data_IF_067964881683
#
_entry.id   IF_067964881683
#
_cell.length_a   1.000
_cell.length_b   1.000
_cell.length_c   1.000
_cell.angle_alpha   90.00
_cell.angle_beta   90.00
_cell.angle_gamma   90.00
#
_symmetry.space_group_name_H-M   'P 1'
#
loop_
_entity.id
_entity.type
_entity.pdbx_description
1 polymer ?
#
# COMPACT_ATOMS: atom_id res chain seq x y z
N UNK A 1 49.25 -18.15 -30.78
CA UNK A 1 48.65 -17.74 -29.98
C UNK A 1 48.30 -17.49 -28.63
N UNK A 2 49.67 -17.09 -28.32
CA UNK A 2 49.94 -16.86 -26.97
C UNK A 2 50.61 -15.26 -26.55
N UNK A 3 51.14 -15.03 -26.85
CA UNK A 3 51.69 -13.64 -26.65
C UNK A 3 51.45 -12.43 -26.60
N UNK A 4 49.76 -12.63 -27.72
CA UNK A 4 48.72 -11.46 -28.39
C UNK A 4 47.55 -11.29 -26.87
N UNK A 5 47.46 -12.00 -26.00
CA UNK A 5 46.94 -12.22 -25.37
C UNK A 5 47.27 -11.56 -23.96
N UNK A 6 48.43 -11.86 -23.52
CA UNK A 6 48.87 -11.06 -22.29
C UNK A 6 48.96 -9.57 -22.53
N UNK A 7 49.01 -9.06 -23.63
CA UNK A 7 49.67 -7.69 -23.76
C UNK A 7 48.29 -6.76 -23.59
N UNK A 8 47.31 -7.46 -23.90
CA UNK A 8 45.64 -6.46 -23.79
C UNK A 8 45.63 -6.70 -22.22
N UNK A 9 45.40 -7.61 -21.55
CA UNK A 9 45.40 -7.38 -20.05
C UNK A 9 46.34 -6.47 -18.80
N UNK A 10 47.77 -6.31 -19.76
CA UNK A 10 48.25 -5.31 -18.93
C UNK A 10 48.65 -4.14 -19.09
N UNK A 11 47.17 -3.90 -20.39
CA UNK A 11 47.09 -2.13 -20.63
C UNK A 11 46.37 -1.50 -20.03
N UNK A 12 45.52 -2.98 -18.84
CA UNK A 12 44.19 -2.69 -18.24
C UNK A 12 44.49 -2.56 -16.53
N UNK A 13 45.12 -3.35 -16.41
CA UNK A 13 46.38 -3.16 -15.11
C UNK A 13 46.04 -2.09 -14.67
N UNK A 14 47.42 -1.46 -15.66
CA UNK A 14 48.24 -0.55 -15.44
C UNK A 14 47.52 1.21 -15.26
N UNK A 15 45.98 1.01 -16.64
CA UNK A 15 44.81 2.13 -16.88
C UNK A 15 44.22 1.90 -14.98
N UNK A 16 44.12 0.52 -14.26
CA UNK A 16 43.21 0.46 -13.48
C UNK A 16 44.25 0.85 -11.98
N UNK A 17 45.34 0.87 -11.85
CA UNK A 17 46.19 1.67 -10.81
C UNK A 17 46.18 2.53 -10.86
N UNK A 18 46.30 3.42 -12.16
CA UNK A 18 46.44 4.73 -12.56
C UNK A 18 44.98 5.49 -12.29
N UNK A 19 44.01 4.87 -12.28
CA UNK A 19 42.60 5.27 -11.80
C UNK A 19 42.69 5.39 -10.20
N UNK A 20 43.15 4.06 -9.89
CA UNK A 20 43.44 3.96 -8.17
C UNK A 20 44.03 4.98 -7.74
N UNK A 21 45.06 5.27 -8.21
CA UNK A 21 45.46 6.09 -7.40
C UNK A 21 45.39 8.01 -7.76
N UNK A 22 44.53 8.03 -8.84
CA UNK A 22 43.82 8.93 -9.16
C UNK A 22 42.65 9.27 -7.88
N UNK A 23 41.49 8.41 -7.49
CA UNK A 23 40.84 8.05 -6.57
C UNK A 23 41.30 8.39 -5.47
N UNK A 24 42.03 7.65 -4.90
CA UNK A 24 42.87 7.67 -3.82
C UNK A 24 43.61 9.35 -3.52
N UNK A 25 43.59 10.07 -4.59
CA UNK A 25 43.89 11.82 -4.07
C UNK A 25 42.72 12.45 -3.94
N UNK A 26 41.86 12.58 -4.71
CA UNK A 26 40.14 12.70 -4.88
C UNK A 26 39.74 12.88 -3.00
N UNK A 27 39.90 11.25 -3.18
CA UNK A 27 39.27 10.71 -1.59
C UNK A 27 40.37 11.62 -0.24
N UNK A 28 41.42 11.96 -0.33
CA UNK A 28 42.56 12.27 0.28
C UNK A 28 41.90 13.91 0.90
N UNK A 29 41.60 14.73 -0.80
CA UNK A 29 41.41 16.02 -0.96
C UNK A 29 39.96 16.23 -0.31
N UNK A 30 39.14 15.18 -1.07
CA UNK A 30 37.70 15.73 0.26
C UNK A 30 37.71 15.01 1.58
N UNK A 31 38.80 14.52 2.15
CA UNK A 31 38.51 13.96 3.60
C UNK A 31 39.51 15.59 4.27
N UNK A 32 40.50 16.26 3.41
CA UNK A 32 41.00 17.34 4.19
C UNK A 32 40.23 18.75 4.03
N UNK A 33 38.93 18.18 3.55
CA UNK A 33 38.28 19.66 3.07
C UNK A 33 36.87 19.05 4.31
N UNK A 34 36.67 18.19 4.04
CA UNK A 34 35.85 17.56 5.46
C UNK A 34 36.18 17.84 6.56
N UNK A 35 37.41 17.24 7.06
CA UNK A 35 38.36 17.68 8.35
C UNK A 35 38.19 19.08 8.53
N UNK A 36 38.28 20.37 7.75
CA UNK A 36 38.35 21.83 7.40
C UNK A 36 36.93 22.11 8.07
N UNK A 37 35.63 21.91 7.36
CA UNK A 37 34.67 22.40 7.58
C UNK A 37 33.62 21.68 9.05
N UNK A 38 34.20 20.84 9.95
CA UNK A 38 34.06 20.39 10.79
C UNK A 38 34.86 20.61 12.14
N UNK A 39 35.29 22.46 12.83
CA UNK A 39 35.67 22.41 13.86
C UNK A 39 35.52 21.95 15.00
N UNK A 40 36.90 21.68 15.29
CA UNK A 40 36.68 21.01 16.62
C UNK A 40 36.09 19.80 17.60
N UNK A 41 36.70 18.96 17.89
CA UNK A 41 36.68 18.26 19.13
C UNK A 41 35.28 17.58 19.27
N UNK A 42 35.03 16.57 19.20
CA UNK A 42 34.32 14.92 19.92
C UNK A 42 34.59 13.67 19.28
N UNK A 43 34.31 12.78 19.71
CA UNK A 43 35.20 10.96 20.05
C UNK A 43 34.15 10.75 18.64
N UNK A 44 35.24 10.11 17.59
CA UNK A 44 34.81 9.32 16.40
C UNK A 44 34.40 8.31 16.74
N UNK A 45 32.87 7.94 16.77
CA UNK A 45 31.83 7.02 16.79
C UNK A 45 32.14 6.02 15.95
N UNK A 46 31.96 4.96 15.94
CA UNK A 46 31.92 3.94 15.06
C UNK A 46 31.22 3.99 13.65
N UNK A 47 31.66 3.51 12.37
CA UNK A 47 30.68 3.59 11.36
C UNK A 47 28.82 3.06 11.62
N UNK A 48 28.91 2.01 12.50
CA UNK A 48 27.90 1.18 13.34
C UNK A 48 26.94 2.30 14.02
N UNK A 49 27.79 3.12 14.91
CA UNK A 49 27.21 4.19 16.22
C UNK A 49 26.34 5.31 15.26
N UNK A 50 27.32 5.74 13.94
CA UNK A 50 27.11 6.69 13.00
C UNK A 50 25.46 6.47 12.02
N UNK A 51 25.21 5.09 11.99
CA UNK A 51 24.11 4.58 11.34
C UNK A 51 23.10 4.57 12.26
N UNK A 52 23.51 3.90 13.22
CA UNK A 52 22.41 4.06 14.48
C UNK A 52 21.81 5.08 14.63
N UNK A 53 22.92 6.21 15.10
CA UNK A 53 22.24 8.00 15.74
C UNK A 53 21.65 8.44 14.45
N UNK A 54 21.89 8.31 13.07
CA UNK A 54 20.83 8.59 11.40
C UNK A 54 19.39 7.88 11.98
N UNK A 55 19.35 6.41 12.09
CA UNK A 55 18.76 5.62 11.89
C UNK A 55 17.69 6.41 13.04
N UNK A 56 18.17 7.16 14.32
CA UNK A 56 17.35 7.16 15.53
C UNK A 56 17.09 9.05 15.31
N UNK A 57 17.66 9.75 14.28
CA UNK A 57 16.98 11.29 14.09
C UNK A 57 16.39 10.87 13.07
N UNK A 58 15.80 10.28 12.05
CA UNK A 58 15.40 9.59 10.79
C UNK A 58 13.37 9.26 11.81
N UNK A 59 13.84 8.13 12.56
CA UNK A 59 12.62 7.64 13.49
C UNK A 59 11.98 9.13 14.36
N UNK A 60 12.50 10.06 14.77
CA UNK A 60 12.41 11.00 15.47
C UNK A 60 11.68 12.22 14.58
N UNK A 61 12.16 12.26 13.46
CA UNK A 61 11.75 13.12 12.36
C UNK A 61 10.41 12.37 12.09
N UNK A 62 9.86 11.15 11.59
CA UNK A 62 8.98 10.30 11.44
C UNK A 62 7.91 10.56 12.19
N UNK A 63 8.62 10.31 13.96
CA UNK A 63 7.45 10.27 14.75
C UNK A 63 6.75 11.97 15.31
N UNK A 64 7.98 12.63 15.15
CA UNK A 64 7.35 14.64 14.71
C UNK A 64 6.46 14.60 13.53
N UNK A 65 6.56 14.04 12.51
CA UNK A 65 5.90 14.22 11.35
C UNK A 65 4.53 13.23 11.75
N UNK A 66 4.10 12.65 11.94
CA UNK A 66 3.27 11.17 12.89
C UNK A 66 2.27 12.23 13.74
N UNK A 67 3.34 12.45 14.32
CA UNK A 67 2.30 13.89 15.87
C UNK A 67 1.93 14.92 15.21
N UNK A 68 2.53 15.39 14.54
CA UNK A 68 1.41 16.70 13.44
C UNK A 68 0.53 16.20 12.53
N UNK A 69 0.67 15.15 11.73
CA UNK A 69 -0.76 14.78 11.21
C UNK A 69 -2.08 14.42 11.85
N UNK A 70 -1.47 13.61 13.18
CA UNK A 70 -2.64 13.18 14.36
C UNK A 70 -3.09 14.55 14.55
N UNK A 71 -2.46 15.54 15.07
CA UNK A 71 -2.53 16.42 15.37
C UNK A 71 -3.64 17.61 14.66
N UNK A 72 -3.53 17.62 13.51
CA UNK A 72 -4.29 17.35 12.34
C UNK A 72 -5.47 17.11 11.91
N UNK A 73 -5.47 15.93 12.46
CA UNK A 73 -6.84 15.30 12.04
C UNK A 73 -7.26 15.28 13.36
N UNK A 74 -6.76 15.42 14.52
CA UNK A 74 -7.47 16.13 15.28
C UNK A 74 -8.21 17.29 15.76
N UNK A 75 -7.51 18.19 14.87
CA UNK A 75 -8.02 19.36 14.37
C UNK A 75 -9.18 19.76 13.90
N UNK A 76 -9.70 18.26 13.11
CA UNK A 76 -10.33 17.97 12.13
C UNK A 76 -11.69 17.13 12.51
N UNK A 77 -11.54 16.74 13.66
CA UNK A 77 -12.51 15.55 14.40
C UNK A 77 -13.38 16.34 14.55
N UNK A 78 -14.90 16.16 15.15
CA UNK A 78 -15.89 16.60 15.87
C UNK A 78 -16.62 15.10 17.18
N UNK A 79 -16.10 15.40 18.70
CA UNK A 79 -16.54 13.66 18.78
C UNK A 79 -18.02 14.28 19.55
N UNK A 80 -18.85 13.35 19.44
CA UNK A 80 -20.30 13.34 19.93
C UNK A 80 -20.58 13.05 20.84
N UNK A 81 -21.01 12.44 22.06
CA UNK A 81 -21.12 11.83 22.95
C UNK A 81 -22.38 11.79 23.62
N UNK A 82 -23.33 11.53 24.65
CA UNK A 82 -24.79 11.65 25.11
C UNK A 82 -24.87 12.60 25.94
N UNK A 83 -23.44 13.37 26.64
CA UNK A 83 -23.66 14.50 27.27
C UNK A 83 -23.43 15.93 26.15
N UNK A 84 -23.10 15.96 25.31
CA UNK A 84 -23.00 17.06 24.69
C UNK A 84 -24.61 17.80 24.36
N UNK A 85 -25.72 16.59 24.31
CA UNK A 85 -27.02 17.60 23.66
C UNK A 85 -28.21 17.37 25.09
N UNK A 86 -27.76 17.40 26.04
CA UNK A 86 -28.81 18.53 27.37
C UNK A 86 -28.76 20.01 27.12
N UNK A 87 -28.39 20.69 26.42
CA UNK A 87 -28.87 22.02 26.15
C UNK A 87 -29.50 22.72 24.91
N UNK A 88 -29.64 21.38 24.41
CA UNK A 88 -31.34 21.60 23.44
C UNK A 88 -32.50 21.16 23.42
N UNK A 89 -33.58 21.50 24.05
CA UNK A 89 -34.77 20.88 24.06
C UNK A 89 -35.42 19.25 23.96
N UNK A 90 -35.87 19.37 25.01
CA UNK A 90 -36.91 18.39 25.39
C UNK A 90 -37.70 17.80 23.71
N UNK A 91 -37.83 16.57 23.38
CA UNK A 91 -38.31 15.87 22.62
C UNK A 91 -37.59 14.70 21.59
N UNK A 92 -38.02 13.60 22.62
CA UNK A 92 -37.43 11.66 22.25
C UNK A 92 -37.68 11.74 21.16
N UNK A 93 -37.95 12.14 19.80
CA UNK A 93 -38.58 12.02 18.49
C UNK A 93 -38.25 12.63 17.46
N UNK A 94 -37.40 13.78 17.56
CA UNK A 94 -36.63 14.68 16.74
C UNK A 94 -35.31 14.37 16.08
N UNK A 95 -35.04 13.85 14.93
CA UNK A 95 -33.42 13.66 14.33
C UNK A 95 -32.77 15.75 14.96
N UNK A 96 -31.43 15.06 15.14
CA UNK A 96 -30.95 15.86 15.17
C UNK A 96 -30.13 15.96 14.30
N UNK A 97 -30.00 17.74 14.03
CA UNK A 97 -29.19 17.88 12.32
C UNK A 97 -28.06 17.90 12.34
N UNK A 98 -26.78 17.16 11.32
CA UNK A 98 -25.68 17.53 11.43
C UNK A 98 -25.13 18.50 10.52
N UNK A 99 -25.44 19.97 10.43
CA UNK A 99 -25.11 20.82 9.95
C UNK A 99 -23.61 21.91 9.64
N UNK A 100 -23.25 22.57 8.59
CA UNK A 100 -22.55 23.33 9.37
C UNK A 100 -22.17 24.07 10.87
N UNK A 101 -23.36 24.49 10.83
CA UNK A 101 -23.33 25.30 12.53
C UNK A 101 -23.51 24.07 13.09
N UNK A 102 -23.57 22.69 13.46
CA UNK A 102 -23.51 21.87 14.29
C UNK A 102 -21.47 21.50 14.41
N UNK A 103 -20.86 21.43 12.74
CA UNK A 103 -19.95 20.96 12.92
C UNK A 103 -18.64 22.23 13.30
N UNK A 104 -18.83 23.43 13.53
CA UNK A 104 -18.29 24.62 13.47
C UNK A 104 -16.89 24.17 12.86
N UNK A 105 -17.17 23.99 11.53
CA UNK A 105 -15.64 23.72 10.88
C UNK A 105 -14.99 22.43 11.01
N UNK A 106 -15.48 21.57 11.59
CA UNK A 106 -14.61 20.17 11.89
C UNK A 106 -15.77 19.43 10.74
N UNK A 107 -14.57 18.54 9.70
CA UNK A 107 -15.27 17.86 8.79
C UNK A 107 -14.68 16.12 9.37
N UNK A 108 -14.21 16.07 10.36
CA UNK A 108 -14.53 14.29 10.56
C UNK A 108 -15.43 14.39 12.06
N UNK A 109 -16.61 13.45 11.95
CA UNK A 109 -17.24 13.27 12.99
C UNK A 109 -17.40 12.05 13.74
N UNK A 110 -16.99 11.62 15.04
CA UNK A 110 -17.17 10.38 15.73
C UNK A 110 -18.27 10.35 16.50
N UNK A 111 -19.21 9.64 16.63
CA UNK A 111 -20.05 9.47 17.47
C UNK A 111 -19.76 8.31 18.27
N UNK A 112 -19.85 8.75 19.70
CA UNK A 112 -19.60 7.59 20.76
C UNK A 112 -20.26 7.28 22.14
N UNK A 113 -20.49 6.25 22.06
CA UNK A 113 -21.65 6.22 23.36
C UNK A 113 -22.70 7.00 23.23
N UNK A 114 -23.40 7.00 21.99
CA UNK A 114 -24.21 7.53 21.64
C UNK A 114 -25.65 6.49 21.78
N UNK A 115 -26.72 7.05 22.79
CA UNK A 115 -27.95 6.09 22.69
C UNK A 115 -29.37 6.62 22.76
N UNK A 116 -30.33 6.06 21.79
CA UNK A 116 -31.59 6.35 21.73
C UNK A 116 -31.69 7.09 21.02
N UNK A 117 -30.81 7.85 19.88
CA UNK A 117 -30.65 8.85 19.17
C UNK A 117 -31.20 8.54 17.68
N UNK A 118 -31.16 9.99 17.48
CA UNK A 118 -31.44 9.74 15.26
C UNK A 118 -30.69 10.86 15.15
N UNK A 119 -29.76 10.84 13.63
CA UNK A 119 -28.46 11.89 13.50
C UNK A 119 -29.19 11.86 11.94
N UNK A 120 -29.34 13.27 11.20
CA UNK A 120 -28.91 13.14 9.50
C UNK A 120 -28.15 13.85 9.93
N UNK A 121 -27.18 13.60 9.00
CA UNK A 121 -26.21 14.48 8.37
C UNK A 121 -26.44 15.01 7.20
N UNK A 122 -26.46 16.51 6.91
CA UNK A 122 -27.22 17.29 6.05
C UNK A 122 -26.34 18.02 5.46
N UNK A 123 -24.47 18.53 5.73
CA UNK A 123 -23.40 18.98 4.91
C UNK A 123 -22.65 17.53 4.86
N UNK A 124 -21.45 17.98 4.01
CA UNK A 124 -20.58 17.14 3.61
C UNK A 124 -19.34 17.06 4.88
N UNK A 125 -18.83 15.69 4.84
CA UNK A 125 -18.00 15.06 5.56
C UNK A 125 -16.90 14.26 5.15
N UNK A 126 -15.82 14.38 5.36
CA UNK A 126 -14.58 13.17 5.31
C UNK A 126 -14.88 12.38 5.53
N UNK A 127 -14.83 12.28 6.95
CA UNK A 127 -15.33 10.77 7.27
C UNK A 127 -16.11 10.81 8.51
N UNK A 128 -16.63 9.57 8.67
CA UNK A 128 -17.94 8.68 10.27
C UNK A 128 -17.68 7.97 10.57
N UNK A 129 -17.31 8.07 11.93
CA UNK A 129 -17.11 6.63 12.75
C UNK A 129 -18.18 7.09 13.64
N UNK A 130 -18.93 5.38 13.88
CA UNK A 130 -19.59 5.27 14.97
C UNK A 130 -19.08 4.11 15.96
N UNK A 131 -18.99 4.59 17.15
CA UNK A 131 -18.05 3.77 18.19
C UNK A 131 -18.90 3.46 19.36
N UNK A 132 -19.50 2.47 19.45
CA UNK A 132 -20.23 2.07 20.97
C UNK A 132 -21.52 2.38 20.87
N UNK A 133 -22.02 3.17 20.04
CA UNK A 133 -23.50 3.75 20.08
C UNK A 133 -24.25 2.48 20.33
N UNK A 134 -25.81 2.67 21.14
CA UNK A 134 -26.99 1.53 21.26
C UNK A 134 -28.25 2.53 20.74
N UNK A 135 -28.86 1.63 20.09
CA UNK A 135 -30.41 1.97 19.51
C UNK A 135 -30.59 3.72 19.16
N UNK A 136 -29.23 3.60 18.04
CA UNK A 136 -28.71 4.78 17.32
C UNK A 136 -29.11 4.37 15.81
N UNK A 137 -29.71 5.93 15.35
CA UNK A 137 -29.86 5.95 13.48
C UNK A 137 -29.48 7.41 13.19
N UNK A 138 -28.49 6.88 12.18
CA UNK A 138 -27.49 7.64 11.28
C UNK A 138 -28.59 7.94 9.81
N UNK A 139 -28.68 8.77 9.83
CA UNK A 139 -29.37 9.23 8.28
C UNK A 139 -28.14 9.73 7.56
N UNK A 140 -27.28 9.84 6.51
CA UNK A 140 -26.50 9.75 5.69
C UNK A 140 -27.00 10.62 4.71
N UNK A 141 -26.90 12.14 4.78
CA UNK A 141 -27.60 12.63 3.02
C UNK A 141 -27.31 13.52 2.54
N UNK A 142 -25.88 13.71 2.87
CA UNK A 142 -24.68 14.12 2.23
C UNK A 142 -23.38 13.49 1.71
N UNK A 143 -22.24 13.71 1.14
CA UNK A 143 -21.47 13.38 0.68
C UNK A 143 -20.30 13.07 1.89
N UNK A 144 -19.78 11.72 2.00
CA UNK A 144 -18.76 11.26 2.26
C UNK A 144 -17.14 11.43 1.40
N UNK A 145 -16.24 12.71 2.00
CA UNK A 145 -15.75 12.77 0.86
C UNK A 145 -14.47 11.15 0.52
N UNK A 146 -14.01 10.83 1.82
CA UNK A 146 -13.21 9.58 1.74
C UNK A 146 -14.86 8.23 1.39
N UNK A 147 -15.85 8.36 1.59
CA UNK A 147 -16.95 7.57 0.69
C UNK A 147 -16.66 6.12 1.61
N UNK A 148 -16.28 6.53 3.06
CA UNK A 148 -16.06 5.45 3.89
C UNK A 148 -16.49 5.74 5.64
N UNK A 149 -17.60 4.90 5.84
CA UNK A 149 -17.91 4.80 7.42
C UNK A 149 -17.47 3.53 7.75
N UNK A 150 -17.12 4.09 9.54
CA UNK A 150 -16.78 3.17 10.21
C UNK A 150 -17.64 2.89 11.21
N UNK A 151 -18.21 1.62 11.55
CA UNK A 151 -18.79 1.15 12.29
C UNK A 151 -18.16 -0.21 13.65
N UNK A 152 -18.14 0.62 14.53
CA UNK A 152 -17.62 -0.47 15.82
C UNK A 152 -18.63 -0.49 17.38
N UNK A 153 -17.98 -2.30 17.77
CA UNK A 153 -19.22 -2.23 19.02
C UNK A 153 -20.25 -1.24 19.06
N UNK A 154 -20.94 -1.56 18.12
CA UNK A 154 -22.41 -0.83 18.23
C UNK A 154 -23.52 -2.42 18.35
N UNK A 155 -25.18 -1.82 19.10
CA UNK A 155 -26.11 -2.35 18.80
C UNK A 155 -26.75 -1.79 18.65
N UNK A 156 -27.87 -2.79 17.93
CA UNK A 156 -29.44 -2.26 17.48
C UNK A 156 -29.10 -0.59 16.58
N UNK A 157 -28.25 -0.39 15.78
CA UNK A 157 -28.06 0.72 14.77
C UNK A 157 -28.69 0.50 13.43
N UNK A 158 -28.85 1.56 12.87
CA UNK A 158 -29.51 1.98 11.93
C UNK A 158 -28.63 2.87 11.09
N UNK A 159 -28.41 2.70 9.82
CA UNK A 159 -27.51 3.37 9.16
C UNK A 159 -28.47 3.52 7.71
N UNK A 160 -29.03 4.43 7.29
CA UNK A 160 -29.78 5.02 5.96
C UNK A 160 -28.42 5.59 5.22
N UNK A 161 -28.20 5.45 3.84
CA UNK A 161 -27.33 6.20 3.06
C UNK A 161 -28.29 6.56 1.57
N UNK A 162 -28.01 7.34 1.57
CA UNK A 162 -28.82 8.02 0.45
C UNK A 162 -28.04 8.93 -0.78
N UNK A 163 -26.44 8.62 -0.52
CA UNK A 163 -25.24 9.15 -1.17
C UNK A 163 -24.50 8.20 -1.71
N UNK A 164 -23.58 8.47 -2.47
CA UNK A 164 -22.53 7.38 -2.90
C UNK A 164 -21.77 7.02 -1.50
N UNK A 165 -21.50 5.76 -0.93
CA UNK A 165 -20.53 5.04 -0.16
C UNK A 165 -20.39 4.03 -0.29
N UNK A 166 -18.69 4.09 -0.54
CA UNK A 166 -18.15 2.64 -1.14
C UNK A 166 -17.84 1.99 -0.31
N UNK A 167 -17.60 2.17 0.60
CA UNK A 167 -16.94 1.42 2.03
C UNK A 167 -17.80 1.82 3.47
N UNK A 168 -18.34 0.58 3.93
CA UNK A 168 -18.92 0.92 5.23
C UNK A 168 -17.87 -0.05 5.96
N UNK A 169 -17.37 -0.31 6.67
CA UNK A 169 -17.15 -1.29 8.03
C UNK A 169 -17.33 -1.68 9.32
N UNK A 170 -18.13 -2.66 9.39
CA UNK A 170 -18.83 -2.71 10.66
C UNK A 170 -18.21 -4.32 11.65
N UNK A 171 -18.03 -3.59 12.61
CA UNK A 171 -16.87 -4.65 13.29
C UNK A 171 -17.41 -4.71 15.38
N UNK A 172 -17.28 -6.18 15.57
CA UNK A 172 -17.87 -6.31 16.65
C UNK A 172 -19.27 -5.52 17.09
N UNK A 173 -20.46 -5.96 16.10
CA UNK A 173 -21.38 -4.89 16.06
C UNK A 173 -22.59 -6.19 16.46
N UNK A 174 -24.20 -5.68 16.89
CA UNK A 174 -24.82 -7.15 17.02
C UNK A 174 -26.73 -5.89 16.53
N UNK A 175 -27.21 -6.50 15.92
CA UNK A 175 -28.53 -6.13 14.89
C UNK A 175 -28.40 -4.89 14.66
N UNK A 176 -27.57 -4.91 13.64
CA UNK A 176 -27.46 -3.51 13.12
C UNK A 176 -27.83 -3.62 11.52
N UNK A 177 -28.74 -2.69 11.27
CA UNK A 177 -29.34 -2.23 9.73
C UNK A 177 -28.33 -1.30 9.05
N UNK A 178 -28.10 -1.71 7.75
CA UNK A 178 -27.87 -0.60 6.53
C UNK A 178 -28.87 -0.83 5.47
N UNK A 179 -29.02 0.43 5.25
CA UNK A 179 -30.20 0.87 4.24
C UNK A 179 -29.15 1.42 2.93
N UNK A 180 -29.42 1.07 1.59
CA UNK A 180 -28.34 1.97 1.02
C UNK A 180 -29.68 2.37 -0.08
N UNK A 181 -30.00 3.25 -0.93
CA UNK A 181 -30.28 3.95 -1.83
C UNK A 181 -30.46 2.90 -2.95
N UNK A 182 -30.94 3.16 -4.11
CA UNK A 182 -30.30 2.28 -5.46
C UNK A 182 -29.31 2.83 -6.23
N UNK A 183 -29.11 4.07 -5.89
CA UNK A 183 -27.57 4.56 -6.35
C UNK A 183 -26.41 4.91 -5.65
N UNK A 184 -26.37 4.06 -4.69
CA UNK A 184 -25.28 4.48 -3.46
C UNK A 184 -24.25 3.32 -3.46
N UNK A 185 -24.82 1.82 -4.09
CA UNK A 185 -24.17 1.13 -3.48
C UNK A 185 -24.20 0.05 -4.99
N UNK A 186 -23.41 0.22 -6.13
CA UNK A 186 -24.02 -0.12 -7.29
C UNK A 186 -22.55 -0.50 -7.96
N UNK A 187 -21.69 0.44 -7.12
CA UNK A 187 -19.82 0.71 -8.03
C UNK A 187 -19.18 -0.71 -7.87
N UNK A 188 -18.72 -1.26 -8.95
CA UNK A 188 -18.02 -2.81 -9.23
C UNK A 188 -17.22 -2.56 -7.42
N UNK A 189 -16.41 -1.70 -6.93
CA UNK A 189 -15.93 -1.69 -5.53
C UNK A 189 -16.58 -1.31 -4.62
N UNK A 190 -17.76 -1.21 -4.60
CA UNK A 190 -18.55 -0.80 -3.21
C UNK A 190 -18.85 -2.21 -2.80
N UNK A 191 -18.43 -1.86 -1.19
CA UNK A 191 -18.06 -3.39 0.07
C UNK A 191 -18.81 -3.06 1.30
N UNK A 192 -19.57 -3.40 1.96
CA UNK A 192 -19.69 -3.35 2.90
C UNK A 192 -18.91 -4.18 3.68
N UNK A 193 -17.64 -4.32 4.44
CA UNK A 193 -17.33 -5.07 5.36
C UNK A 193 -17.77 -5.43 6.77
N UNK A 194 -17.83 -6.79 6.70
CA UNK A 194 -17.90 -6.98 8.54
C UNK A 194 -17.01 -8.06 9.52
N UNK A 195 -17.05 -7.78 10.54
CA UNK A 195 -15.95 -9.21 11.28
C UNK A 195 -17.26 -8.83 12.30
N UNK A 196 -16.84 -10.42 13.27
CA UNK A 196 -17.44 -10.57 14.42
C UNK A 196 -19.21 -9.64 14.82
N UNK A 197 -19.75 -9.24 13.21
CA UNK A 197 -21.31 -9.02 13.54
C UNK A 197 -22.42 -9.82 13.66
N UNK A 198 -23.27 -9.45 14.11
CA UNK A 198 -24.42 -11.03 14.63
C UNK A 198 -25.52 -9.72 14.30
N UNK A 199 -26.59 -10.49 13.83
CA UNK A 199 -28.14 -9.91 13.39
C UNK A 199 -27.20 -9.01 12.15
N UNK A 200 -26.80 -9.14 11.62
CA UNK A 200 -26.51 -7.60 10.69
C UNK A 200 -27.46 -7.83 9.25
N UNK A 201 -28.37 -6.67 8.51
CA UNK A 201 -28.87 -6.64 7.74
C UNK A 201 -28.59 -5.77 6.97
N UNK A 202 -28.04 -6.07 5.67
CA UNK A 202 -28.26 -4.96 4.73
C UNK A 202 -28.98 -5.18 3.63
N UNK A 203 -29.17 -4.14 3.51
CA UNK A 203 -30.72 -3.71 2.10
C UNK A 203 -30.62 -2.93 1.19
N UNK A 204 -30.40 -3.35 0.12
CA UNK A 204 -30.34 -2.35 -1.18
C UNK A 204 -31.07 -2.58 -2.18
N UNK A 205 -31.75 -1.72 -2.69
CA UNK A 205 -32.35 -2.04 -4.04
C UNK A 205 -33.56 -3.05 -4.12
N UNK A 206 -34.42 -3.22 -3.24
CA UNK A 206 -35.35 -4.16 -2.93
C UNK A 206 -35.15 -5.63 -2.09
N UNK A 207 -33.30 -5.71 -2.16
CA UNK A 207 -33.16 -6.81 -1.89
C UNK A 207 -32.64 -6.63 -0.28
N UNK A 208 -32.36 -8.08 0.84
CA UNK A 208 -32.25 -7.83 2.05
C UNK A 208 -31.25 -8.80 1.87
N UNK A 209 -29.45 -8.99 2.67
CA UNK A 209 -28.96 -9.91 2.46
C UNK A 209 -29.15 -9.44 4.10
N UNK A 210 -29.08 -10.79 4.95
CA UNK A 210 -29.11 -11.35 6.57
C UNK A 210 -27.39 -11.91 6.75
N UNK A 211 -26.61 -11.09 7.95
CA UNK A 211 -25.35 -11.60 8.15
C UNK A 211 -25.35 -12.23 9.54
N UNK A 212 -24.71 -12.88 9.90
CA UNK A 212 -24.57 -13.45 10.97
C UNK A 212 -22.81 -14.20 10.95
N UNK A 213 -21.58 -13.26 11.77
CA UNK A 213 -20.36 -14.19 11.20
C UNK A 213 -20.70 -15.62 11.79
N UNK A 214 -20.81 -15.84 12.66
CA UNK A 214 -21.36 -17.54 13.23
C UNK A 214 -22.04 -18.51 12.06
N UNK A 215 -22.72 -18.04 12.11
CA UNK A 215 -23.75 -19.16 10.70
C UNK A 215 -23.02 -19.03 9.68
N UNK A 216 -22.80 -17.39 8.95
CA UNK A 216 -21.95 -17.33 7.76
C UNK A 216 -20.34 -18.00 7.83
N UNK A 217 -20.42 -19.08 8.74
CA UNK A 217 -18.98 -19.82 8.94
C UNK A 217 -17.66 -19.16 9.28
N UNK A 218 -17.46 -18.70 9.90
CA UNK A 218 -16.55 -17.82 10.75
C UNK A 218 -15.68 -19.03 11.26
N UNK A 219 -14.45 -19.22 11.30
CA UNK A 219 -13.50 -20.45 11.67
C UNK A 219 -12.24 -19.32 12.58
N UNK A 220 -12.25 -20.07 13.39
CA UNK A 220 -10.66 -19.45 13.97
C UNK A 220 -8.99 -19.82 13.27
N UNK A 221 -8.79 -19.35 12.99
CA UNK A 221 -7.48 -19.38 12.11
C UNK A 221 -5.84 -18.74 12.70
N UNK A 222 -5.77 -20.12 13.48
CA UNK A 222 -4.29 -19.61 13.92
C UNK A 222 -4.24 -19.09 15.25
N UNK A 223 -3.58 -18.41 15.59
CA UNK A 223 -4.04 -17.42 16.79
C UNK A 223 -5.02 -16.51 16.72
N UNK A 224 -5.61 -16.11 15.21
CA UNK A 224 -6.80 -15.20 15.36
C UNK A 224 -8.20 -15.96 15.89
N UNK A 225 -8.72 -15.24 16.39
CA UNK A 225 -10.53 -15.37 16.94
C UNK A 225 -11.45 -15.23 15.72
N UNK A 226 -12.36 -16.19 16.01
CA UNK A 226 -13.58 -16.49 15.13
C UNK A 226 -13.98 -14.72 14.86
N UNK A 227 -14.22 -13.91 15.64
CA UNK A 227 -15.08 -12.81 15.55
C UNK A 227 -13.75 -11.59 14.37
N UNK A 228 -12.54 -11.91 14.28
CA UNK A 228 -11.42 -11.46 13.29
C UNK A 228 -11.63 -11.97 11.56
N UNK A 229 -12.77 -13.39 11.24
CA UNK A 229 -13.09 -13.22 10.47
C UNK A 229 -13.81 -12.58 9.40
N UNK A 230 -13.55 -12.04 8.63
CA UNK A 230 -14.00 -10.75 7.72
C UNK A 230 -14.91 -11.36 6.52
N UNK A 231 -15.56 -11.01 6.18
CA UNK A 231 -16.92 -11.10 4.92
C UNK A 231 -17.29 -9.64 4.31
N UNK A 232 -17.48 -10.06 3.35
CA UNK A 232 -18.11 -8.69 2.46
C UNK A 232 -19.37 -8.49 1.82
N UNK A 233 -20.31 -7.80 2.36
CA UNK A 233 -21.17 -7.67 1.84
C UNK A 233 -21.17 -6.69 0.13
N UNK A 234 -21.61 -6.99 -1.15
CA UNK A 234 -21.75 -6.75 -2.04
C UNK A 234 -22.77 -7.10 -3.13
N UNK A 235 -22.88 -6.14 -4.47
CA UNK A 235 -23.61 -6.61 -5.42
C UNK A 235 -22.77 -7.39 -6.44
N UNK A 236 -23.12 -8.59 -6.64
CA UNK A 236 -22.73 -9.88 -7.79
C UNK A 236 -23.59 -9.86 -8.69
N UNK A 237 -23.84 -9.73 -9.76
CA UNK A 237 -24.22 -10.08 -11.11
C UNK A 237 -25.90 -8.80 -10.79
N UNK A 238 -25.93 -7.82 -10.28
CA UNK A 238 -27.62 -7.67 -9.95
C UNK A 238 -28.01 -8.14 -8.34
N UNK A 239 -27.53 -9.28 -7.91
CA UNK A 239 -27.64 -9.56 -6.74
C UNK A 239 -26.85 -9.34 -5.28
N UNK A 240 -27.59 -9.00 -4.27
CA UNK A 240 -26.76 -8.84 -3.07
C UNK A 240 -26.54 -10.02 -2.14
N UNK A 241 -25.22 -9.66 -1.97
CA UNK A 241 -24.33 -11.34 -1.67
C UNK A 241 -23.79 -10.88 -0.29
N UNK A 242 -23.30 -12.02 0.28
CA UNK A 242 -22.09 -11.63 1.54
C UNK A 242 -21.25 -12.96 1.62
N UNK A 243 -19.95 -12.96 0.95
CA UNK A 243 -18.91 -14.19 1.39
C UNK A 243 -18.19 -13.30 2.08
N UNK A 244 -17.29 -14.70 2.81
CA UNK A 244 -15.97 -14.41 3.20
C UNK A 244 -14.76 -13.87 2.60
N UNK A 245 -14.39 -13.33 3.01
CA UNK A 245 -13.24 -12.41 2.98
C UNK A 245 -11.58 -13.55 2.68
N UNK A 246 -11.14 -13.72 1.81
CA UNK A 246 -9.73 -14.53 2.10
C UNK A 246 -8.79 -13.71 1.97
N UNK A 247 -7.62 -13.69 2.72
CA UNK A 247 -6.74 -12.97 2.71
C UNK A 247 -5.28 -13.43 1.99
N UNK A 248 -4.98 -13.05 0.83
CA UNK A 248 -3.58 -13.55 0.29
C UNK A 248 -2.45 -12.19 0.26
N UNK A 249 -1.24 -12.69 1.28
CA UNK A 249 -0.71 -11.30 1.27
C UNK A 249 -1.18 -10.14 2.41
N UNK A 250 -1.30 -8.82 1.76
CA UNK A 250 -1.72 -7.60 1.96
C UNK A 250 -3.03 -7.37 1.28
N UNK A 251 -3.37 -8.55 0.26
CA UNK A 251 -4.71 -8.61 0.15
C UNK A 251 -6.04 -8.87 0.05
N UNK A 252 -7.22 -8.54 0.03
CA UNK A 252 -8.49 -9.30 0.89
C UNK A 252 -9.04 -9.57 -0.84
N UNK A 253 -9.24 -10.48 -0.80
CA UNK A 253 -10.44 -11.30 -2.27
C UNK A 253 -11.78 -11.76 -1.11
N UNK A 254 -12.53 -11.84 -2.03
CA UNK A 254 -14.16 -11.98 -2.25
C UNK A 254 -14.41 -13.42 -2.63
N UNK A 255 -14.17 -14.66 -1.98
CA UNK A 255 -15.04 -16.12 -3.27
C UNK A 255 -13.81 -16.73 -3.28
N UNK A 256 -13.99 -18.34 -3.63
CA UNK A 256 -13.15 -19.17 -4.33
C UNK A 256 -13.16 -18.68 -5.84
N UNK A 257 -12.01 -18.82 -6.45
CA UNK A 257 -11.78 -18.21 -8.01
C UNK A 257 -12.26 -19.81 -8.40
N UNK A 258 -13.20 -19.74 -8.93
CA UNK A 258 -14.09 -20.77 -9.89
C UNK A 258 -15.08 -20.75 -10.74
N UNK A 259 -15.82 -19.13 -11.01
CA UNK A 259 -16.82 -19.15 -11.73
C UNK A 259 -16.72 -18.19 -13.14
N UNK A 260 -16.85 -18.35 -13.63
CA UNK A 260 -16.33 -17.94 -15.31
C UNK A 260 -17.17 -16.26 -15.61
N UNK A 261 -16.07 -15.01 -16.06
CA UNK A 261 -16.47 -14.14 -16.06
C UNK A 261 -17.99 -13.94 -16.30
N UNK A 262 -18.64 -13.33 -15.88
CA UNK A 262 -20.05 -12.92 -17.16
C UNK A 262 -19.40 -11.93 -18.06
N UNK A 263 -20.78 -11.87 -19.17
CA UNK A 263 -20.59 -10.98 -20.74
C UNK A 263 -20.02 -9.52 -20.12
N UNK A 264 -20.77 -9.24 -18.88
CA UNK A 264 -20.62 -7.94 -18.75
C UNK A 264 -19.11 -7.42 -18.36
N UNK A 265 -18.61 -8.06 -17.07
CA UNK A 265 -17.53 -8.28 -16.67
C UNK A 265 -16.29 -8.52 -17.53
N UNK A 266 -16.46 -9.71 -18.36
CA UNK A 266 -15.93 -10.14 -19.49
C UNK A 266 -15.45 -8.83 -20.22
N UNK A 267 -16.24 -8.04 -20.82
CA UNK A 267 -16.45 -6.75 -21.52
C UNK A 267 -15.30 -5.65 -20.88
N UNK A 268 -15.65 -5.31 -19.39
CA UNK A 268 -14.86 -4.73 -18.74
C UNK A 268 -13.81 -5.27 -19.02
N UNK A 269 -13.43 -6.21 -18.44
CA UNK A 269 -11.97 -6.82 -17.97
C UNK A 269 -11.17 -6.98 -19.39
N UNK A 270 -11.87 -7.30 -20.45
CA UNK A 270 -11.51 -6.94 -22.01
C UNK A 270 -10.89 -5.60 -22.30
N UNK A 271 -12.11 -4.28 -21.74
CA UNK A 271 -11.38 -2.65 -21.97
C UNK A 271 -10.50 -2.60 -21.31
N UNK A 272 -10.14 -2.81 -20.13
CA UNK A 272 -9.01 -2.69 -18.77
C UNK A 272 -7.89 -3.16 -19.37
N UNK A 273 -8.24 -4.13 -19.86
CA UNK A 273 -6.58 -5.46 -20.21
C UNK A 273 -6.10 -4.55 -21.76
N UNK A 274 -6.71 -3.81 -22.51
CA UNK A 274 -6.77 -2.95 -23.65
C UNK A 274 -5.45 -1.76 -23.27
N UNK A 275 -6.29 -1.19 -22.48
CA UNK A 275 -5.73 0.14 -21.49
C UNK A 275 -4.34 -0.25 -21.14
N UNK A 276 -4.08 -1.13 -20.29
CA UNK A 276 -3.17 -1.42 -19.83
C UNK A 276 -2.36 -1.78 -20.18
N UNK A 277 -2.59 -2.67 -21.82
CA UNK A 277 -1.54 -3.43 -22.93
C UNK A 277 -1.11 -2.25 -23.27
N UNK A 278 -2.39 -1.44 -23.90
CA UNK A 278 -1.65 -0.09 -24.84
C UNK A 278 -0.47 0.71 -23.77
N UNK A 279 -0.36 1.09 -22.37
CA UNK A 279 0.37 1.73 -21.96
C UNK A 279 1.88 0.96 -21.84
N UNK A 280 1.75 -0.47 -21.43
CA UNK A 280 2.44 -1.31 -21.58
C UNK A 280 3.35 -1.46 -22.82
N UNK A 281 2.86 -1.34 -24.07
CA UNK A 281 3.24 -1.30 -25.15
C UNK A 281 4.08 -0.17 -25.48
N UNK A 282 3.46 0.89 -25.22
CA UNK A 282 4.12 2.31 -25.38
C UNK A 282 5.32 2.62 -24.65
N UNK A 283 5.57 2.16 -23.46
CA UNK A 283 6.43 2.18 -22.78
C UNK A 283 7.34 1.22 -22.55
N UNK A 284 7.03 -0.18 -23.44
CA UNK A 284 8.03 -0.36 -24.16
C UNK A 284 9.21 -0.37 -25.52
N UNK A 285 8.01 0.51 -25.83
CA UNK A 285 8.62 1.42 -27.27
C UNK A 285 9.29 2.25 -26.85
N UNK A 286 9.01 3.28 -26.18
CA UNK A 286 9.71 4.24 -25.26
C UNK A 286 10.63 3.53 -24.90
N UNK A 287 11.46 2.50 -24.22
CA UNK A 287 12.15 1.63 -23.62
C UNK A 287 13.46 1.44 -24.87
N UNK A 288 12.69 0.66 -25.75
CA UNK A 288 13.64 0.33 -27.24
C UNK A 288 14.14 1.39 -27.98
N UNK A 289 13.55 2.57 -27.85
CA UNK A 289 14.04 3.85 -28.43
C UNK A 289 14.99 4.66 -27.29
N UNK A 290 15.19 3.62 -26.00
CA UNK A 290 16.26 4.53 -25.16
C UNK A 290 15.91 6.03 -24.64
N UNK A 291 14.28 6.03 -24.77
CA UNK A 291 13.42 7.59 -23.97
C UNK A 291 12.88 6.71 -22.70
N UNK A 292 14.01 6.43 -21.68
CA UNK A 292 13.58 5.84 -20.74
C UNK A 292 12.99 7.10 -19.75
N UNK A 293 12.84 7.79 -19.32
CA UNK A 293 11.93 9.14 -18.98
C UNK A 293 10.06 8.60 -19.25
N UNK A 294 10.65 8.33 -20.45
CA UNK A 294 8.91 8.43 -21.17
C UNK A 294 8.53 7.21 -21.11
N UNK A 295 9.30 6.28 -21.45
CA UNK A 295 8.52 4.65 -20.81
C UNK A 295 8.63 4.46 -19.07
N UNK A 296 8.65 5.36 -18.31
CA UNK A 296 8.85 5.21 -16.71
C UNK A 296 7.38 5.99 -17.01
N UNK A 297 6.55 6.73 -17.54
CA UNK A 297 5.53 7.34 -17.57
C UNK A 297 4.37 6.54 -17.96
N UNK A 298 4.95 5.48 -19.24
CA UNK A 298 3.61 4.93 -19.46
C UNK A 298 3.76 3.98 -19.02
N UNK A 299 4.19 2.73 -18.28
CA UNK A 299 4.23 1.88 -16.94
C UNK A 299 3.87 2.62 -16.06
N UNK A 300 3.73 3.65 -15.57
CA UNK A 300 3.03 4.46 -14.12
C UNK A 300 1.49 4.64 -14.48
N UNK A 301 1.24 4.78 -16.14
CA UNK A 301 0.25 4.97 -16.09
C UNK A 301 -0.23 3.71 -16.24
N UNK A 302 -0.16 2.79 -17.10
CA UNK A 302 -0.22 1.25 -16.85
C UNK A 302 -0.79 0.57 -15.51
N UNK A 303 0.26 1.09 -14.28
CA UNK A 303 0.24 0.81 -13.45
C UNK A 303 -1.30 1.43 -12.18
N UNK A 304 -1.52 2.61 -12.44
CA UNK A 304 -2.80 3.08 -11.80
C UNK A 304 -4.13 2.55 -12.58
N UNK A 305 -3.84 2.12 -14.20
CA UNK A 305 -5.32 1.35 -14.41
C UNK A 305 -5.16 -0.21 -14.21
N UNK A 306 -4.06 -0.78 -13.41
CA UNK A 306 -4.57 -2.20 -12.78
C UNK A 306 -5.40 -2.16 -11.65
N UNK A 307 -6.30 -3.03 -11.58
CA UNK A 307 -7.51 -3.37 -10.92
C UNK A 307 -7.49 -4.70 -10.39
N UNK A 308 -8.07 -4.84 -9.39
CA UNK A 308 -8.09 -6.29 -8.92
C UNK A 308 -8.80 -7.49 -10.40
N UNK A 309 -9.64 -7.15 -11.08
CA UNK A 309 -10.23 -8.11 -12.04
C UNK A 309 -9.58 -8.22 -12.85
N UNK A 310 -8.22 -7.75 -12.95
CA UNK A 310 -7.15 -7.95 -13.66
C UNK A 310 -6.45 -9.26 -13.40
N UNK A 311 -5.52 -10.20 -14.44
CA UNK A 311 -4.62 -10.86 -13.90
C UNK A 311 -3.42 -10.33 -13.29
N UNK A 312 -2.96 -10.95 -12.14
CA UNK A 312 -2.09 -10.87 -10.64
C UNK A 312 -1.05 -10.43 -11.67
N UNK A 313 -0.50 -11.09 -12.98
CA UNK A 313 0.84 -11.14 -13.46
C UNK A 313 1.19 -9.99 -13.82
N UNK A 314 0.14 -8.91 -14.11
CA UNK A 314 0.18 -7.67 -15.12
C UNK A 314 0.99 -6.80 -13.99
N UNK A 315 0.52 -6.52 -13.04
CA UNK A 315 0.99 -5.60 -11.61
C UNK A 315 2.45 -5.65 -11.55
N UNK A 316 3.23 -7.08 -11.27
CA UNK A 316 4.48 -6.90 -10.90
C UNK A 316 4.89 -7.12 -12.42
N UNK A 317 4.65 -7.13 -13.87
CA UNK A 317 5.32 -7.55 -15.04
C UNK A 317 5.60 -5.27 -15.37
N UNK A 318 4.68 -4.44 -14.78
CA UNK A 318 5.03 -3.08 -15.06
C UNK A 318 6.03 -2.96 -14.12
N UNK A 319 5.90 -3.05 -13.04
CA UNK A 319 6.85 -2.71 -11.83
C UNK A 319 8.46 -3.25 -12.51
N UNK A 320 8.42 -4.37 -12.25
CA UNK A 320 9.63 -4.57 -13.25
C UNK A 320 10.24 -4.13 -14.65
N UNK A 321 8.96 -3.51 -15.23
CA UNK A 321 9.50 -2.83 -16.47
C UNK A 321 10.07 -1.22 -16.03
N UNK A 322 9.10 -0.81 -15.37
CA UNK A 322 9.62 0.62 -14.59
C UNK A 322 10.84 0.46 -13.70
N UNK A 323 11.12 -0.29 -13.18
CA UNK A 323 12.56 -0.41 -12.45
C UNK A 323 13.57 0.06 -13.45
N UNK A 324 13.76 -1.39 -14.53
CA UNK A 324 14.83 -1.31 -15.42
C UNK A 324 14.73 -0.02 -16.36
N UNK A 325 13.83 0.66 -16.35
CA UNK A 325 13.94 2.01 -16.49
C UNK A 325 14.66 3.28 -15.63
N UNK A 326 14.65 2.59 -14.26
CA UNK A 326 15.05 3.54 -13.36
C UNK A 326 16.85 3.37 -13.42
N UNK A 327 16.73 2.12 -13.29
CA UNK A 327 17.75 1.61 -13.13
C UNK A 327 19.17 2.24 -14.76
N UNK A 328 18.10 2.52 -15.68
CA UNK A 328 19.07 2.81 -17.19
C UNK A 328 18.90 4.54 -16.66
N UNK A 329 18.52 4.89 -15.63
CA UNK A 329 17.98 6.67 -15.78
C UNK A 329 19.25 6.93 -14.81
N UNK A 330 19.43 6.21 -13.78
CA UNK A 330 20.52 6.08 -12.60
C UNK A 330 19.21 6.59 -11.10
N UNK A 331 18.26 5.89 -11.14
CA UNK A 331 17.24 6.52 -10.18
C UNK A 331 16.94 5.13 -9.31
N UNK A 332 18.64 4.51 -8.68
CA UNK A 332 18.81 3.21 -8.14
C UNK A 332 17.48 2.77 -6.68
N UNK A 333 17.04 3.81 -6.26
CA UNK A 333 16.53 3.80 -4.95
C UNK A 333 14.86 3.93 -5.73
N UNK A 334 14.66 4.23 -6.50
CA UNK A 334 13.17 4.05 -7.21
C UNK A 334 13.37 2.84 -7.91
N UNK A 335 14.07 2.56 -8.46
CA UNK A 335 14.32 0.94 -8.93
C UNK A 335 14.31 0.21 -8.13
N UNK A 336 14.94 -0.01 -6.87
CA UNK A 336 14.99 -1.04 -5.93
C UNK A 336 13.16 -1.39 -5.34
N UNK A 337 12.75 0.19 -5.46
CA UNK A 337 11.53 0.25 -4.71
C UNK A 337 10.66 -0.53 -5.78
N UNK A 338 10.47 -0.50 -6.74
CA UNK A 338 9.55 -0.95 -7.55
C UNK A 338 9.82 -2.58 -7.69
N UNK A 339 11.11 -2.92 -8.20
CA UNK A 339 11.50 -4.48 -7.72
C UNK A 339 11.53 -4.85 -6.73
N UNK A 340 11.27 -4.35 -5.36
CA UNK A 340 10.98 -5.42 -4.03
C UNK A 340 9.20 -5.40 -4.03
N UNK A 341 8.41 -4.35 -4.24
CA UNK A 341 7.26 -4.57 -4.54
C UNK A 341 6.91 -5.70 -5.44
N UNK A 342 7.58 -5.78 -6.79
CA UNK A 342 7.26 -6.49 -7.88
C UNK A 342 7.93 -7.93 -7.27
N UNK A 343 8.91 -8.20 -6.68
CA UNK A 343 8.97 -9.83 -5.71
C UNK A 343 8.03 -9.89 -4.45
N UNK A 344 7.39 -8.62 -3.83
CA UNK A 344 6.73 -8.67 -2.49
C UNK A 344 5.32 -9.24 -2.91
N UNK A 345 4.98 -9.23 -4.22
CA UNK A 345 3.69 -9.68 -5.22
C UNK A 345 3.72 -10.96 -6.17
N UNK A 346 5.18 -10.86 -6.41
CA UNK A 346 5.16 -12.18 -7.83
C UNK A 346 6.88 -12.82 -6.76
N UNK A 347 7.12 -13.63 -6.20
CA UNK A 347 8.34 -14.01 -5.48
C UNK A 347 9.37 -14.68 -6.64
N UNK A 348 8.40 -15.37 -7.46
CA UNK A 348 8.95 -16.08 -8.76
C UNK A 348 9.22 -15.11 -9.60
N UNK A 349 9.02 -14.08 -9.69
CA UNK A 349 9.28 -13.55 -10.97
C UNK A 349 11.11 -13.14 -10.98
N UNK A 350 11.64 -13.88 -11.51
CA UNK A 350 12.85 -13.75 -12.04
C UNK A 350 13.54 -12.24 -12.43
N UNK A 351 12.95 -11.63 -13.62
CA UNK A 351 13.10 -10.54 -13.88
C UNK A 351 12.88 -9.44 -12.85
N UNK A 352 12.26 -9.61 -11.92
CA UNK A 352 11.88 -8.29 -10.55
C UNK A 352 13.32 -8.98 -9.46
N UNK A 353 13.60 -10.27 -9.34
CA UNK A 353 14.43 -10.71 -8.40
C UNK A 353 15.90 -9.78 -9.02
N UNK A 354 16.05 -10.30 -10.42
CA UNK A 354 17.51 -9.63 -11.18
C UNK A 354 17.71 -7.97 -10.92
N UNK A 355 16.32 -7.62 -11.27
CA UNK A 355 15.96 -6.09 -11.01
C UNK A 355 16.51 -5.62 -9.50
N UNK A 356 15.98 -6.15 -8.80
CA UNK A 356 16.39 -5.92 -7.05
C UNK A 356 17.59 -6.01 -7.07
N UNK A 357 18.40 -7.41 -7.71
CA UNK A 357 19.76 -7.78 -6.87
C UNK A 357 20.51 -5.93 -7.78
N UNK A 358 20.36 -6.15 -9.12
CA UNK A 358 21.14 -4.82 -9.53
C UNK A 358 20.66 -3.76 -9.13
N UNK A 359 19.88 -3.24 -8.44
CA UNK A 359 19.74 -2.25 -7.67
C UNK A 359 20.60 -1.88 -6.54
N UNK A 360 20.35 -2.88 -5.84
CA UNK A 360 21.15 -3.29 -4.44
C UNK A 360 22.47 -3.35 -5.17
N UNK A 361 23.30 -3.30 -6.08
CA UNK A 361 24.35 -3.78 -6.37
C UNK A 361 24.80 -2.14 -7.11
N UNK A 362 24.12 -1.39 -7.53
CA UNK A 362 24.20 -0.02 -7.83
C UNK A 362 24.41 0.61 -6.40
N UNK A 363 23.73 0.63 -5.50
CA UNK A 363 23.70 1.13 -4.27
C UNK A 363 25.03 0.87 -3.36
N UNK A 364 25.27 0.06 -3.34
CA UNK A 364 26.99 -0.68 -2.99
C UNK A 364 26.54 -1.39 -1.91
N UNK A 365 24.85 -1.67 -2.11
CA UNK A 365 24.48 -2.88 -1.01
C UNK A 365 24.66 -4.64 -1.68
N UNK A 366 26.20 -4.61 -1.05
CA UNK A 366 26.85 -6.30 -1.87
C UNK A 366 26.08 -7.49 -0.81
N UNK A 367 25.78 -7.55 0.17
CA UNK A 367 25.47 -8.77 0.98
C UNK A 367 23.70 -8.97 0.32
N UNK A 368 23.12 -7.59 0.50
CA UNK A 368 21.74 -8.08 0.19
C UNK A 368 21.85 -8.21 -1.34
N UNK A 369 22.50 -7.80 -2.12
CA UNK A 369 22.40 -8.06 -3.49
C UNK A 369 22.95 -9.33 -4.03
N UNK A 370 23.78 -10.16 -3.18
CA UNK A 370 23.94 -11.47 -3.32
C UNK A 370 22.66 -12.56 -2.78
N UNK A 371 22.14 -12.25 -1.49
CA UNK A 371 21.23 -12.67 -1.33
C UNK A 371 20.08 -12.98 -2.58
N UNK A 372 19.71 -11.69 -2.81
CA UNK A 372 18.51 -12.02 -3.94
C UNK A 372 18.84 -12.37 -5.25
N UNK A 373 20.27 -12.17 -6.08
CA UNK A 373 20.93 -12.64 -6.89
C UNK A 373 20.63 -14.47 -7.00
N UNK A 374 21.22 -14.87 -5.85
CA UNK A 374 21.16 -16.67 -5.32
C UNK A 374 19.66 -16.68 -5.38
N UNK A 375 18.54 -16.09 -4.85
CA UNK A 375 16.99 -16.56 -5.23
C UNK A 375 16.88 -16.73 -6.75
N UNK A 376 17.49 -15.52 -7.49
CA UNK A 376 17.34 -15.52 -8.69
C UNK A 376 18.02 -16.41 -9.28
N UNK A 377 19.28 -16.98 -9.22
CA UNK A 377 19.48 -18.30 -9.71
C UNK A 377 19.14 -19.49 -9.31
N UNK A 378 18.45 -19.76 -7.98
CA UNK A 378 17.80 -20.77 -7.45
C UNK A 378 16.76 -20.99 -8.56
N UNK A 379 15.72 -19.94 -8.92
CA UNK A 379 14.78 -20.04 -10.19
C UNK A 379 15.36 -20.53 -11.31
N UNK A 380 16.21 -19.79 -12.46
CA UNK A 380 17.16 -19.52 -13.17
C UNK A 380 18.61 -19.74 -13.37
N UNK A 381 18.85 -21.19 -13.07
CA UNK A 381 20.11 -21.48 -12.86
C UNK A 381 21.36 -20.91 -14.19
N UNK A 382 20.87 -21.32 -15.29
CA UNK A 382 21.04 -20.80 -16.56
C UNK A 382 21.43 -18.71 -17.13
N UNK A 383 20.80 -18.26 -15.78
CA UNK A 383 20.74 -17.02 -16.00
C UNK A 383 22.33 -16.16 -15.89
N UNK A 384 22.70 -15.84 -17.36
CA UNK A 384 24.14 -15.39 -17.14
C UNK A 384 24.72 -14.24 -16.36
N UNK A 385 23.32 -13.50 -16.71
CA UNK A 385 23.58 -12.05 -16.17
C UNK A 385 23.03 -12.03 -14.14
N UNK A 386 22.17 -12.41 -13.74
CA UNK A 386 22.59 -12.84 -12.69
C UNK A 386 23.81 -13.13 -12.10
N UNK A 387 24.22 -14.38 -12.42
CA UNK A 387 25.46 -14.90 -12.13
C UNK A 387 26.77 -13.98 -12.15
N UNK A 388 27.15 -13.31 -13.05
CA UNK A 388 27.52 -12.25 -13.23
C UNK A 388 27.95 -11.38 -12.07
N UNK A 389 26.31 -10.64 -11.99
CA UNK A 389 26.21 -9.70 -11.05
C UNK A 389 26.71 -10.05 -9.27
N UNK A 390 26.32 -11.66 -9.36
CA UNK A 390 26.13 -12.25 -8.09
C UNK A 390 27.81 -12.32 -7.68
N UNK A 391 28.56 -12.26 -8.55
CA UNK A 391 29.59 -12.70 -8.55
C UNK A 391 30.57 -11.80 -8.52
N UNK A 392 30.42 -10.37 -8.92
CA UNK A 392 31.05 -9.17 -8.99
C UNK A 392 30.49 -8.59 -7.09
N UNK A 393 29.11 -8.75 -6.70
CA UNK A 393 28.73 -8.56 -5.32
C UNK A 393 29.52 -9.19 -4.79
N UNK A 394 29.96 -10.63 -4.70
CA UNK A 394 30.56 -11.51 -3.75
C UNK A 394 32.05 -11.13 -3.70
N UNK A 395 32.90 -10.56 -4.63
CA UNK A 395 34.00 -10.11 -4.79
C UNK A 395 34.41 -8.69 -4.03
N UNK A 396 33.40 -7.41 -4.32
CA UNK A 396 33.52 -6.12 -3.62
C UNK A 396 32.55 -6.72 -2.12
N UNK A 397 32.08 -7.40 -2.06
CA UNK A 397 31.83 -7.92 -0.30
C UNK A 397 32.75 -8.26 0.52
N UNK A 398 33.66 -9.07 -0.17
CA UNK A 398 35.42 -9.59 0.53
C UNK A 398 36.13 -8.65 0.18
N UNK A 399 36.24 -7.80 -1.12
CA UNK A 399 37.34 -6.51 -0.52
C UNK A 399 36.89 -5.28 0.73
N UNK A 400 35.67 -5.41 0.81
CA UNK A 400 34.75 -4.56 2.28
C UNK A 400 35.55 -5.30 2.70
N UNK A 401 35.05 -6.51 3.50
CA UNK A 401 35.92 -7.31 4.29
C UNK A 401 37.19 -7.35 4.77
N UNK A 402 37.59 -6.95 4.18
CA UNK A 402 39.56 -7.46 3.92
C UNK A 402 39.78 -6.14 4.37
N UNK A 403 38.89 -5.02 3.73
CA UNK A 403 39.08 -3.77 4.38
C UNK A 403 39.25 -3.23 5.60
N UNK A 404 37.69 -3.77 6.12
CA UNK A 404 37.49 -3.75 7.25
C UNK A 404 38.34 -4.27 8.57
N UNK A 405 38.74 -5.37 8.16
CA UNK A 405 39.97 -6.47 9.31
C UNK A 405 41.77 -5.90 9.17
N UNK A 406 41.53 -5.23 8.12
CA UNK A 406 43.61 -4.38 8.16
C UNK A 406 43.49 -3.06 8.76
N UNK A 407 42.51 -2.56 9.32
CA UNK A 407 42.13 -1.06 9.64
C UNK A 407 41.98 -1.53 11.16
#
# INVERSE_FOLDING_TARGET
MSKLHDEKYRNWDKLANELDTKLDVEESLEKEEASKSLGHDKAVYSSSQAEEVKKAEQIALLKTAMSKQKEMEDSLKLVVTNEDDDTNSSSSSSSIIVDENYLKGKKVVVFRNVENKTYTVSSPLIKVFLEHCKSFTLNVNSNIITQHIEISNCSSLTLNVSQRCSTVQIDLSSSCTCNYSPSTFSGVDDRLYHAGATDLKVNYAGQTVECDYVKDGARQRGEQSKEEYQFAVFVNEGKLVNEPLTRIGNKFLTGDIKDEPSALTSTMITEKLKEVAQHKEEGNEAFKNGEYAQAVLFYTLGVEKVTPILPNEIYPMLLSNRSACFLKLGHHEKALKDASECVAVSPSNVKGLFRKGVSLHAMGQWKEACEVLTECLRLEPGNKQAKQARQFAEVKLQMDMRKRMGA
#
